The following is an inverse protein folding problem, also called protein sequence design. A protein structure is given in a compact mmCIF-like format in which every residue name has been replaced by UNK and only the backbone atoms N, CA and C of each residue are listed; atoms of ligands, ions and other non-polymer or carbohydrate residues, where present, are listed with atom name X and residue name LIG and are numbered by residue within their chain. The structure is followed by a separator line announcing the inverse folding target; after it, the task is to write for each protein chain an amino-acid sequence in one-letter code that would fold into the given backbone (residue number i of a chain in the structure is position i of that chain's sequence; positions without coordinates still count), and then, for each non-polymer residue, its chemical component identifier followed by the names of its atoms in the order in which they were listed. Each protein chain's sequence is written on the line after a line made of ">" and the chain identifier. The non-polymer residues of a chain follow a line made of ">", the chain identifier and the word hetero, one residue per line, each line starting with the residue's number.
data_IF_457288171510
#
_entry.id   IF_457288171510
#
_cell.length_a   1.000
_cell.length_b   1.000
_cell.length_c   1.000
_cell.angle_alpha   90.00
_cell.angle_beta   90.00
_cell.angle_gamma   90.00
#
_symmetry.space_group_name_H-M   'P 1'
#
loop_
_entity.id
_entity.type
_entity.pdbx_description
1 polymer ?
#
# COMPACT_ATOMS: atom_id res chain seq x y z
N UNK A 1 0.49 -6.09 12.96
CA UNK A 1 0.23 -5.32 12.22
C UNK A 1 0.00 -3.77 13.27
N UNK A 2 0.47 -2.78 13.01
CA UNK A 2 0.81 -1.52 13.72
C UNK A 2 -0.37 -0.28 12.55
N UNK A 3 -1.05 0.32 13.74
CA UNK A 3 -2.21 1.58 13.70
C UNK A 3 -2.01 2.45 13.94
N UNK A 4 -1.27 3.56 13.64
CA UNK A 4 -0.89 4.99 14.39
C UNK A 4 -2.01 5.85 14.19
N UNK A 5 -2.86 5.97 15.21
CA UNK A 5 -4.14 6.62 15.27
C UNK A 5 -4.67 6.66 16.97
N UNK A 6 -4.35 7.71 17.37
CA UNK A 6 -4.73 8.22 18.84
C UNK A 6 -6.01 7.89 19.09
N UNK A 7 -7.29 8.36 18.11
CA UNK A 7 -8.49 8.04 18.07
C UNK A 7 -9.05 6.72 18.46
N UNK A 8 -8.54 6.15 16.94
CA UNK A 8 -8.92 4.56 17.07
C UNK A 8 -7.87 3.84 18.22
N UNK A 9 -6.74 4.10 18.81
CA UNK A 9 -5.83 3.73 19.92
C UNK A 9 -6.86 3.53 21.27
N UNK A 10 -7.12 4.69 21.33
CA UNK A 10 -8.35 5.03 22.78
C UNK A 10 -9.72 4.75 22.76
N UNK A 11 -10.79 4.50 21.72
CA UNK A 11 -11.84 3.83 21.35
C UNK A 11 -11.07 2.42 21.41
N UNK A 12 -10.55 1.89 20.39
CA UNK A 12 -10.35 0.29 20.38
C UNK A 12 -9.96 -0.06 21.70
N UNK A 13 -8.90 0.87 23.02
CA UNK A 13 -8.75 0.23 24.18
C UNK A 13 -9.87 -0.16 24.70
N UNK A 14 -10.80 1.09 24.73
CA UNK A 14 -11.91 1.22 25.23
C UNK A 14 -13.38 -0.23 25.40
N UNK A 15 -13.12 -0.28 23.87
CA UNK A 15 -13.93 -1.27 23.25
C UNK A 15 -13.42 -2.75 23.56
N UNK A 16 -12.16 -3.01 24.19
CA UNK A 16 -11.35 -4.26 24.62
C UNK A 16 -11.57 -4.21 26.26
N UNK A 17 -11.47 -3.28 27.19
CA UNK A 17 -11.45 -3.59 28.53
C UNK A 17 -12.98 -3.10 28.81
N UNK A 18 -13.91 -2.01 28.30
CA UNK A 18 -14.95 -1.94 29.19
C UNK A 18 -14.85 -0.51 30.11
N UNK A 19 -13.53 -0.23 30.84
CA UNK A 19 -13.54 0.57 31.34
C UNK A 19 -12.58 1.46 32.06
N UNK A 20 -11.53 1.22 30.70
CA UNK A 20 -10.07 2.43 31.21
C UNK A 20 -10.23 3.46 29.62
N UNK A 21 -8.95 4.36 30.96
CA UNK A 21 -8.56 5.00 30.14
C UNK A 21 -7.17 4.99 29.35
N UNK A 22 -6.78 4.73 28.41
CA UNK A 22 -5.41 4.05 27.63
C UNK A 22 -4.23 4.95 28.18
N UNK A 23 -5.14 6.34 28.33
CA UNK A 23 -3.28 7.01 28.91
C UNK A 23 -3.01 6.90 30.26
N UNK A 24 -3.96 6.92 31.09
CA UNK A 24 -3.71 6.15 32.51
C UNK A 24 -2.89 4.90 32.51
N UNK A 25 -3.21 3.93 31.94
CA UNK A 25 -2.65 3.18 31.49
C UNK A 25 -1.46 2.90 31.19
N UNK A 26 -0.89 4.02 30.13
CA UNK A 26 0.36 4.25 29.35
C UNK A 26 1.10 5.26 30.55
N UNK A 27 0.73 6.24 31.38
CA UNK A 27 1.28 6.37 31.75
C UNK A 27 2.22 5.83 32.96
N UNK A 28 1.68 4.46 33.16
CA UNK A 28 2.93 3.95 34.07
C UNK A 28 3.70 2.90 33.44
N UNK A 29 3.39 2.78 31.75
CA UNK A 29 3.83 1.18 30.96
C UNK A 29 4.38 2.11 29.84
N UNK A 30 4.87 1.54 29.31
CA UNK A 30 5.74 1.79 27.99
C UNK A 30 4.81 1.10 26.74
N UNK A 31 4.34 -0.34 26.89
CA UNK A 31 3.02 -0.76 26.71
C UNK A 31 2.01 -1.30 27.42
N UNK A 32 1.24 -1.54 26.76
CA UNK A 32 -0.34 -2.43 27.68
C UNK A 32 -0.39 -3.23 26.85
N UNK A 33 -1.03 -4.58 26.82
CA UNK A 33 -1.33 -5.74 25.95
C UNK A 33 -2.69 -5.93 27.04
N UNK A 34 -3.38 -5.89 25.76
CA UNK A 34 -5.14 -6.69 25.85
C UNK A 34 -5.63 -7.47 25.06
N UNK A 35 -5.63 -8.45 25.72
CA UNK A 35 -6.49 -9.83 25.22
C UNK A 35 -7.83 -9.06 24.56
N UNK A 36 -7.73 -10.01 23.09
CA UNK A 36 -8.78 -9.90 22.53
C UNK A 36 -10.11 -11.39 22.91
N UNK A 37 -10.46 -10.93 24.60
CA UNK A 37 -11.06 -11.65 24.69
C UNK A 37 -12.37 -12.34 24.14
N UNK A 38 -13.14 -11.57 23.54
CA UNK A 38 -14.05 -11.78 22.13
C UNK A 38 -13.40 -11.74 21.14
N UNK A 39 -12.57 -13.05 20.39
CA UNK A 39 -12.06 -12.79 19.25
C UNK A 39 -12.32 -12.21 17.94
N UNK A 40 -12.01 -11.26 17.85
CA UNK A 40 -12.65 -9.93 16.53
C UNK A 40 -12.31 -10.93 15.10
N UNK A 41 -13.37 -10.90 14.27
CA UNK A 41 -13.06 -11.14 12.76
C UNK A 41 -12.44 -10.87 12.53
N UNK A 42 -11.49 -10.69 11.71
CA UNK A 42 -10.60 -9.93 10.68
C UNK A 42 -10.33 -10.62 9.12
N UNK A 43 -9.95 -10.11 8.54
CA UNK A 43 -10.06 -10.38 7.23
C UNK A 43 -8.46 -9.34 6.61
N UNK A 44 -7.53 -10.07 6.68
CA UNK A 44 -6.31 -9.68 6.38
C UNK A 44 -6.04 -9.86 4.58
N UNK A 45 -5.31 -8.59 4.19
CA UNK A 45 -5.22 -8.77 2.89
C UNK A 45 -3.73 -8.67 2.60
N UNK A 46 -3.28 -9.31 1.64
CA UNK A 46 -1.48 -9.10 1.37
C UNK A 46 -1.69 -9.75 -0.39
N UNK A 47 -0.33 -9.26 -0.38
CA UNK A 47 -0.21 -9.63 -2.63
C UNK A 47 -0.81 -11.14 -2.62
N UNK A 48 -1.06 -12.11 -1.24
CA UNK A 48 -1.14 -13.56 -1.67
C UNK A 48 -2.85 -14.04 -1.36
N UNK A 49 -3.37 -12.94 -1.20
CA UNK A 49 -4.65 -12.35 -1.04
C UNK A 49 -5.64 -12.16 -0.15
N UNK A 50 -7.06 -12.79 0.16
CA UNK A 50 -7.46 -12.07 1.61
C UNK A 50 -6.78 -13.31 2.52
N UNK A 51 -6.78 -13.46 3.53
CA UNK A 51 -7.24 -14.27 4.66
C UNK A 51 -7.92 -14.02 5.83
N UNK A 52 -9.06 -14.92 6.31
CA UNK A 52 -9.36 -15.07 7.24
C UNK A 52 -8.58 -14.95 8.37
N UNK A 53 -8.81 -13.80 9.41
CA UNK A 53 -7.88 -14.35 11.07
C UNK A 53 -9.29 -13.71 12.10
N UNK A 54 -8.50 -13.87 12.93
CA UNK A 54 -8.75 -13.81 14.57
C UNK A 54 -8.00 -12.38 14.88
N UNK A 55 -8.34 -11.55 16.16
CA UNK A 55 -7.74 -11.07 16.51
C UNK A 55 -7.62 -11.62 17.82
N UNK A 56 -6.01 -11.93 18.31
CA UNK A 56 -5.63 -12.44 19.39
C UNK A 56 -5.22 -11.37 20.86
N UNK A 57 -4.56 -10.45 20.02
CA UNK A 57 -4.02 -9.52 21.16
C UNK A 57 -3.83 -8.23 20.74
N UNK A 58 -3.98 -6.93 21.34
CA UNK A 58 -3.96 -5.70 20.85
C UNK A 58 -2.71 -5.24 21.82
N UNK A 59 -1.61 -4.74 21.56
CA UNK A 59 -0.67 -3.79 22.56
C UNK A 59 -0.88 -2.30 22.11
N UNK A 60 -0.95 -1.78 23.04
CA UNK A 60 -0.73 -0.31 22.49
C UNK A 60 0.64 0.33 23.34
N UNK A 61 1.14 0.61 22.14
CA UNK A 61 2.82 1.74 22.63
C UNK A 61 2.37 2.90 22.82
N UNK A 62 2.84 3.18 23.89
CA UNK A 62 3.25 4.76 23.89
C UNK A 62 3.67 5.49 23.08
N UNK A 63 3.32 7.27 23.21
CA UNK A 63 4.21 7.78 22.30
C UNK A 63 5.43 7.81 22.33
N UNK A 64 6.52 8.02 21.25
CA UNK A 64 7.67 7.67 20.73
C UNK A 64 8.22 6.23 20.88
N UNK A 65 8.17 5.72 21.57
CA UNK A 65 8.13 3.94 21.56
C UNK A 65 8.55 3.12 20.48
N UNK A 66 7.20 3.49 19.57
CA UNK A 66 7.51 3.07 18.09
C UNK A 66 8.33 4.20 16.92
N UNK A 67 9.06 4.72 17.59
CA UNK A 67 9.65 6.06 16.45
C UNK A 67 8.61 7.18 15.78
N UNK A 68 7.22 6.96 16.60
CA UNK A 68 6.18 7.67 16.01
C UNK A 68 5.53 8.97 17.30
N UNK A 69 4.95 9.65 17.48
CA UNK A 69 4.77 10.99 18.16
C UNK A 69 3.67 10.88 18.81
N UNK A 70 2.45 9.75 18.59
CA UNK A 70 1.32 9.53 18.98
C UNK A 70 1.65 7.94 19.34
N UNK A 71 0.60 7.63 19.97
CA UNK A 71 -0.16 5.97 20.20
C UNK A 71 0.00 5.27 19.02
N UNK A 72 0.63 4.26 19.26
CA UNK A 72 0.80 2.90 17.82
C UNK A 72 0.20 1.74 18.83
N UNK A 73 -0.90 1.38 17.91
CA UNK A 73 -1.67 0.07 18.18
C UNK A 73 -0.50 -1.44 17.51
N UNK A 74 -0.41 -2.53 17.63
CA UNK A 74 0.04 -3.41 17.50
C UNK A 74 -1.36 -4.42 17.40
N UNK A 75 -1.83 -4.84 16.49
CA UNK A 75 -2.79 -5.90 16.03
C UNK A 75 -1.93 -7.31 15.98
N UNK A 76 -2.03 -7.99 16.61
CA UNK A 76 -1.91 -9.28 16.36
C UNK A 76 -2.47 -10.67 16.14
N UNK A 77 -2.98 -11.32 14.65
CA UNK A 77 -3.63 -12.43 14.08
C UNK A 77 -3.09 -13.78 14.19
N UNK A 78 -4.26 -14.43 14.53
CA UNK A 78 -4.85 -15.86 14.00
C UNK A 78 -5.02 -16.37 12.95
N UNK A 79 -4.43 -17.37 12.65
CA UNK A 79 -5.05 -17.39 11.43
C UNK A 79 -5.59 -18.66 11.33
N UNK A 80 -7.24 -19.20 11.30
CA UNK A 80 -7.23 -20.47 11.31
C UNK A 80 -6.47 -21.62 10.36
N UNK A 81 -6.38 -22.19 10.92
CA UNK A 81 -6.28 -23.75 10.23
C UNK A 81 -7.07 -24.35 9.52
N UNK A 82 -6.78 -25.07 8.11
CA UNK A 82 -8.31 -26.03 7.63
C UNK A 82 -9.00 -25.08 6.35
N UNK A 83 -8.53 -23.83 6.45
CA UNK A 83 -9.46 -23.18 5.82
C UNK A 83 -8.62 -22.42 4.29
N UNK A 84 -9.09 -21.90 2.86
CA UNK A 84 -8.96 -21.18 2.19
C UNK A 84 -7.38 -20.34 2.41
N UNK A 85 -7.62 -19.32 3.60
CA UNK A 85 -6.46 -19.06 4.26
C UNK A 85 -4.90 -19.52 4.17
N UNK A 86 -4.76 -20.91 4.65
CA UNK A 86 -3.69 -21.45 4.57
C UNK A 86 -2.67 -21.39 3.48
N UNK A 87 -3.08 -20.76 2.50
CA UNK A 87 -2.42 -20.68 1.09
C UNK A 87 -2.30 -18.87 0.33
N UNK A 88 -3.34 -18.23 1.51
CA UNK A 88 -3.58 -16.78 1.70
C UNK A 88 -3.32 -15.96 2.45
N UNK A 89 -2.76 -17.05 3.90
CA UNK A 89 -1.85 -16.30 5.05
C UNK A 89 -0.52 -15.56 4.57
N UNK A 90 -0.12 -14.01 4.84
CA UNK A 90 0.88 -13.46 4.87
C UNK A 90 2.13 -14.26 5.26
N UNK A 91 3.00 -14.18 4.55
CA UNK A 91 4.41 -14.99 5.46
C UNK A 91 4.51 -13.53 6.57
N UNK A 92 5.49 -14.02 7.33
CA UNK A 92 5.93 -13.09 8.35
C UNK A 92 6.47 -11.71 8.09
N UNK A 93 6.51 -10.70 7.97
CA UNK A 93 7.58 -9.49 7.60
C UNK A 93 6.83 -8.99 6.57
N UNK A 94 5.76 -9.41 5.87
CA UNK A 94 5.05 -8.53 4.60
C UNK A 94 4.30 -7.51 4.84
N UNK A 95 4.00 -6.44 4.40
CA UNK A 95 2.93 -5.61 4.46
C UNK A 95 1.51 -5.82 4.15
N UNK A 96 0.71 -5.87 5.12
CA UNK A 96 -0.74 -6.30 5.23
C UNK A 96 -1.63 -5.27 5.78
N UNK A 97 -2.76 -5.22 5.29
CA UNK A 97 -3.89 -4.69 5.35
C UNK A 97 -4.85 -5.19 6.48
N UNK A 98 -5.34 -5.31 7.51
CA UNK A 98 -6.52 -5.97 8.07
C UNK A 98 -7.64 -4.52 8.14
N UNK A 99 -8.90 -5.63 8.30
CA UNK A 99 -10.14 -5.41 7.93
C UNK A 99 -10.91 -5.70 9.29
N UNK A 100 -10.77 -5.22 10.72
CA UNK A 100 -11.88 -5.74 11.21
C UNK A 100 -13.10 -5.79 11.32
N UNK A 101 -13.78 -7.11 11.57
CA UNK A 101 -15.18 -7.10 11.78
C UNK A 101 -15.73 -7.05 10.30
N UNK A 102 -15.01 -7.41 9.20
CA UNK A 102 -15.66 -7.39 8.11
C UNK A 102 -15.88 -8.79 7.61
N UNK A 103 -16.45 -9.81 7.31
CA UNK A 103 -16.74 -10.90 6.84
C UNK A 103 -15.18 -11.46 5.72
N UNK A 104 -14.84 -12.92 6.31
CA UNK A 104 -14.09 -13.27 5.08
C UNK A 104 -14.53 -12.79 3.66
N UNK A 105 -13.94 -12.17 2.61
CA UNK A 105 -14.61 -12.10 1.06
C UNK A 105 -14.67 -13.53 0.49
N UNK A 106 -15.35 -14.58 0.44
CA UNK A 106 -15.56 -15.63 -0.14
C UNK A 106 -16.05 -15.24 -1.51
N UNK A 107 -14.91 -16.08 -2.24
CA UNK A 107 -14.89 -15.76 -3.49
C UNK A 107 -13.80 -15.25 -4.19
N UNK A 108 -13.10 -15.65 -4.74
CA UNK A 108 -11.96 -14.79 -5.27
C UNK A 108 -12.40 -13.53 -6.14
N UNK A 109 -11.86 -12.71 -6.76
CA UNK A 109 -11.86 -11.77 -7.51
C UNK A 109 -11.94 -11.94 -9.14
N UNK A 110 -12.81 -13.66 -9.06
CA UNK A 110 -12.95 -14.15 -10.10
C UNK A 110 -11.67 -14.99 -10.98
N UNK A 111 -11.88 -15.44 -12.30
CA UNK A 111 -10.74 -15.96 -12.19
C UNK A 111 -9.90 -14.88 -13.44
N UNK A 112 -8.69 -14.89 -12.61
CA UNK A 112 -8.09 -13.28 -13.19
C UNK A 112 -7.93 -13.82 -14.59
N UNK A 113 -7.51 -12.41 -15.42
CA UNK A 113 -7.21 -12.85 -16.80
C UNK A 113 -5.18 -13.50 -16.84
N UNK A 114 -5.21 -13.96 -17.49
CA UNK A 114 -3.97 -14.29 -17.98
C UNK A 114 -2.60 -13.52 -17.51
N UNK A 115 -1.71 -13.56 -16.80
CA UNK A 115 -0.86 -12.76 -16.59
C UNK A 115 -0.27 -12.77 -17.96
N UNK A 116 0.56 -11.51 -18.11
CA UNK A 116 1.14 -11.02 -19.54
C UNK A 116 2.39 -11.65 -19.44
N UNK A 117 3.50 -12.11 -20.75
CA UNK A 117 4.53 -12.34 -20.86
C UNK A 117 5.63 -10.91 -20.11
N UNK A 118 6.29 -11.36 -20.00
CA UNK A 118 7.41 -10.14 -19.32
C UNK A 118 7.48 -9.09 -19.98
N UNK A 119 7.91 -9.18 -21.44
CA UNK A 119 7.84 -8.60 -22.67
C UNK A 119 6.81 -7.64 -22.56
N UNK A 120 5.14 -8.26 -22.63
CA UNK A 120 4.50 -7.58 -22.82
C UNK A 120 3.94 -6.69 -21.69
N UNK A 121 4.37 -6.91 -20.11
CA UNK A 121 3.90 -6.29 -19.02
C UNK A 121 4.82 -5.07 -18.99
N UNK A 122 6.02 -4.97 -19.55
CA UNK A 122 7.47 -4.17 -19.95
C UNK A 122 6.82 -3.16 -20.57
N UNK A 123 6.41 -3.34 -21.86
CA UNK A 123 5.66 -2.80 -22.96
C UNK A 123 4.26 -1.73 -22.35
N UNK A 124 3.68 -2.60 -21.74
CA UNK A 124 2.48 -2.18 -20.72
C UNK A 124 3.02 -1.23 -20.01
N UNK A 125 4.30 -1.49 -19.12
CA UNK A 125 4.82 -0.12 -17.93
C UNK A 125 4.83 1.20 -18.71
N UNK A 126 5.80 0.74 -19.43
CA UNK A 126 6.23 2.14 -20.59
C UNK A 126 5.07 2.81 -21.58
N UNK A 127 4.20 2.23 -21.69
CA UNK A 127 2.82 2.82 -22.34
C UNK A 127 2.23 3.70 -21.31
N UNK A 128 1.54 2.79 -20.17
CA UNK A 128 1.13 3.55 -19.00
C UNK A 128 2.21 4.98 -18.76
N UNK A 129 3.21 4.48 -18.44
CA UNK A 129 4.04 5.71 -17.60
C UNK A 129 4.54 6.90 -18.69
N UNK A 130 4.27 6.44 -20.41
CA UNK A 130 4.14 7.73 -21.30
C UNK A 130 3.29 8.35 -21.04
N UNK A 131 2.28 7.85 -21.12
CA UNK A 131 0.19 8.38 -20.82
C UNK A 131 0.49 9.17 -19.71
N UNK A 132 1.62 8.36 -18.25
CA UNK A 132 1.63 9.66 -17.11
C UNK A 132 2.00 10.78 -17.26
N UNK A 133 3.25 11.02 -18.19
CA UNK A 133 4.00 11.87 -18.32
C UNK A 133 3.32 12.95 -19.11
N UNK A 134 2.75 13.00 -20.15
CA UNK A 134 1.36 13.45 -21.21
C UNK A 134 -0.18 13.82 -19.80
N UNK A 135 -0.42 12.58 -19.16
CA UNK A 135 -1.23 13.69 -17.98
C UNK A 135 -0.98 14.23 -16.95
N UNK A 136 0.47 14.41 -16.47
CA UNK A 136 1.08 15.30 -16.04
C UNK A 136 1.55 17.01 -16.38
N UNK A 137 0.76 17.86 -15.91
CA UNK A 137 0.49 19.35 -16.38
C UNK A 137 2.21 19.33 -16.19
N UNK A 138 3.33 19.60 -17.47
CA UNK A 138 4.56 20.01 -17.56
C UNK A 138 5.00 19.12 -18.94
N UNK A 139 5.94 19.77 -19.26
CA UNK A 139 6.99 19.67 -20.59
C UNK A 139 6.95 17.84 -20.94
N UNK A 140 6.58 17.47 -21.87
CA UNK A 140 6.90 16.12 -22.43
C UNK A 140 8.57 16.37 -22.71
N UNK A 141 9.16 15.04 -21.69
CA UNK A 141 10.76 15.22 -21.21
C UNK A 141 11.62 13.71 -22.07
N UNK A 142 10.51 13.13 -22.19
CA UNK A 142 10.84 11.44 -22.29
C UNK A 142 11.69 10.78 -21.33
N UNK A 143 11.44 9.41 -21.28
CA UNK A 143 11.85 8.51 -20.50
C UNK A 143 13.28 8.31 -20.59
N UNK A 144 13.72 8.39 -19.35
CA UNK A 144 15.57 8.09 -19.14
C UNK A 144 16.24 7.07 -19.36
N UNK A 145 15.17 5.90 -18.91
CA UNK A 145 15.32 4.38 -18.76
C UNK A 145 14.06 3.81 -19.09
N UNK A 146 14.02 2.45 -19.63
CA UNK A 146 12.87 1.54 -19.83
C UNK A 146 12.66 1.21 -18.30
N UNK A 147 11.65 1.24 -17.84
CA UNK A 147 11.21 0.50 -16.55
C UNK A 147 11.64 -0.84 -16.65
N UNK A 148 11.88 -1.33 -15.23
CA UNK A 148 11.82 -2.90 -15.63
C UNK A 148 10.53 -3.76 -14.60
N UNK A 149 10.45 -4.86 -14.57
CA UNK A 149 9.31 -5.32 -13.92
C UNK A 149 10.31 -5.94 -12.44
N UNK A 150 9.48 -5.64 -11.58
CA UNK A 150 10.26 -5.74 -10.10
C UNK A 150 10.29 -4.39 -9.14
N UNK A 151 8.98 -3.48 -8.77
CA UNK A 151 9.65 -2.49 -7.98
C UNK A 151 10.33 -2.89 -6.57
N UNK A 152 10.84 -3.91 -5.97
CA UNK A 152 11.59 -3.36 -5.09
C UNK A 152 12.99 -3.91 -5.45
N UNK A 153 13.78 -3.99 -6.82
CA UNK A 153 14.85 -4.03 -7.31
C UNK A 153 15.45 -2.64 -8.02
N UNK A 154 14.75 -2.10 -8.75
CA UNK A 154 15.04 -0.61 -9.49
C UNK A 154 14.11 0.47 -9.23
N UNK A 155 15.02 2.11 -9.53
CA UNK A 155 14.36 2.69 -9.29
C UNK A 155 13.32 2.95 -9.95
N UNK A 156 13.58 3.00 -11.32
CA UNK A 156 12.63 3.01 -12.71
C UNK A 156 12.13 2.11 -13.11
N UNK A 157 10.75 1.28 -12.36
CA UNK A 157 10.08 -0.05 -12.01
C UNK A 157 8.92 -0.03 -11.65
N UNK A 158 8.10 -1.20 -12.33
CA UNK A 158 6.12 -1.02 -12.40
C UNK A 158 6.37 -2.41 -11.83
N UNK A 159 4.89 -2.60 -11.65
CA UNK A 159 4.42 -4.20 -11.38
C UNK A 159 2.95 -4.09 -12.61
N UNK A 160 2.31 -5.64 -12.95
CA UNK A 160 1.40 -5.56 -13.46
C UNK A 160 0.83 -7.00 -12.98
N UNK A 161 -0.43 -6.59 -12.24
CA UNK A 161 -1.44 -6.97 -11.90
C UNK A 161 -2.27 -7.79 -12.55
N UNK A 162 -2.94 -9.06 -13.24
CA UNK A 162 -4.15 -9.57 -14.00
C UNK A 162 -5.14 -9.22 -12.78
N UNK A 163 -6.11 -8.09 -13.55
CA UNK A 163 -7.84 -8.70 -12.75
C UNK A 163 -8.71 -9.11 -13.48
N UNK A 164 -9.98 -9.34 -13.07
CA UNK A 164 -10.53 -10.08 -14.17
C UNK A 164 -11.05 -9.79 -15.66
N UNK A 165 -11.09 -8.55 -15.68
CA UNK A 165 -11.24 -7.97 -17.39
C UNK A 165 -10.09 -6.81 -17.95
N UNK A 166 -9.32 -6.88 -16.95
CA UNK A 166 -8.20 -5.82 -17.15
C UNK A 166 -6.79 -5.89 -16.55
N UNK A 167 -6.03 -4.94 -16.27
CA UNK A 167 -4.44 -5.37 -15.70
C UNK A 167 -4.34 -3.82 -15.11
N UNK A 168 -3.92 -4.09 -13.49
CA UNK A 168 -3.31 -2.56 -12.71
C UNK A 168 -1.97 -2.42 -13.29
N UNK A 169 -1.65 -1.08 -12.88
CA UNK A 169 -0.11 -1.47 -13.84
C UNK A 169 0.14 -0.23 -12.67
N UNK A 170 1.27 -0.51 -11.88
CA UNK A 170 2.04 0.56 -10.85
C UNK A 170 3.16 0.50 -11.54
N UNK A 171 3.53 1.88 -11.47
CA UNK A 171 4.82 2.35 -11.90
C UNK A 171 5.39 3.67 -11.32
N UNK A 172 6.99 3.58 -11.64
CA UNK A 172 7.61 4.73 -11.13
C UNK A 172 8.78 4.75 -11.80
N UNK A 173 8.78 5.94 -13.00
CA UNK A 173 9.71 5.82 -13.85
C UNK A 173 10.33 7.75 -14.09
N UNK A 174 11.63 7.86 -14.17
CA UNK A 174 12.33 8.90 -14.40
C UNK A 174 12.48 9.33 -16.03
N UNK A 175 11.96 10.84 -16.08
CA UNK A 175 12.24 11.10 -17.17
C UNK A 175 13.23 12.32 -16.81
N UNK A 176 13.84 12.77 -18.60
CA UNK A 176 15.40 13.51 -18.14
C UNK A 176 13.96 15.06 -18.76
N UNK A 177 15.04 16.27 -17.36
CA UNK A 177 14.53 17.47 -17.83
C UNK A 177 15.84 18.22 -17.73
N UNK A 178 15.82 18.52 -19.30
CA UNK A 178 17.09 19.45 -19.60
C UNK A 178 18.26 19.14 -19.04
N UNK A 179 19.22 18.58 -20.49
CA UNK A 179 20.67 18.85 -19.85
C UNK A 179 20.89 20.61 -20.05
N UNK A 180 21.05 20.95 -19.35
CA UNK A 180 22.23 22.11 -19.46
C UNK A 180 23.47 21.38 -18.67
N UNK A 181 25.02 21.48 -19.64
CA UNK A 181 25.80 20.91 -20.02
C UNK A 181 26.54 20.47 -18.76
N UNK A 182 26.15 20.91 -17.44
CA UNK A 182 26.60 19.93 -16.33
C UNK A 182 25.47 19.97 -15.03
N UNK A 183 24.12 19.79 -15.65
CA UNK A 183 23.58 19.67 -14.52
C UNK A 183 21.91 18.82 -15.30
N UNK A 184 22.01 17.56 -14.98
CA UNK A 184 20.77 16.95 -15.10
C UNK A 184 19.75 16.85 -14.34
N UNK A 185 18.98 17.90 -14.59
CA UNK A 185 17.52 17.82 -13.48
C UNK A 185 16.50 16.83 -14.16
N UNK A 186 15.84 15.66 -13.45
CA UNK A 186 15.58 14.28 -14.15
C UNK A 186 13.53 14.88 -12.43
N UNK A 187 12.91 14.47 -13.65
CA UNK A 187 11.75 13.75 -13.45
C UNK A 187 11.12 12.56 -13.08
N UNK A 188 11.11 12.33 -11.52
CA UNK A 188 10.20 11.50 -11.24
C UNK A 188 8.77 11.02 -11.36
N UNK A 189 7.60 10.55 -12.17
CA UNK A 189 6.84 10.14 -12.11
C UNK A 189 6.14 8.94 -11.55
N UNK A 190 5.04 8.74 -10.55
CA UNK A 190 4.73 7.48 -10.05
C UNK A 190 3.15 7.66 -10.10
N UNK A 191 2.32 6.36 -9.93
CA UNK A 191 1.35 6.13 -10.19
C UNK A 191 0.85 5.05 -10.62
N UNK A 192 -0.60 4.55 -10.65
CA UNK A 192 -1.53 3.40 -10.46
C UNK A 192 -2.45 3.17 -11.42
N UNK A 193 -2.63 2.71 -12.42
CA UNK A 193 -3.73 2.66 -13.28
C UNK A 193 -4.51 1.46 -13.57
N UNK A 194 -5.36 1.42 -13.87
CA UNK A 194 -6.20 0.26 -14.69
C UNK A 194 -6.41 0.76 -16.08
N UNK A 195 -6.04 -0.70 -16.55
CA UNK A 195 -6.22 -0.69 -18.19
C UNK A 195 -6.14 -1.99 -18.75
N UNK A 196 -6.55 -1.68 -19.91
CA UNK A 196 -6.27 -3.20 -21.55
C UNK A 196 -4.81 -2.99 -21.71
N UNK A 197 -4.41 -4.09 -22.66
CA UNK A 197 -2.66 -3.64 -23.09
C UNK A 197 -2.42 -2.64 -24.00
N UNK A 198 -3.92 -2.26 -24.62
CA UNK A 198 -3.77 -1.07 -25.62
C UNK A 198 -4.13 0.03 -25.10
N UNK A 199 -4.36 0.55 -23.85
CA UNK A 199 -4.78 1.59 -23.13
C UNK A 199 -5.70 2.45 -23.61
N UNK A 200 -6.99 1.85 -24.20
CA UNK A 200 -8.41 2.27 -25.21
C UNK A 200 -9.41 2.55 -23.29
N UNK A 201 -8.96 1.94 -22.23
CA UNK A 201 -9.77 2.34 -20.88
C UNK A 201 -8.93 2.64 -19.59
N UNK A 202 -8.05 3.39 -19.86
CA UNK A 202 -6.63 3.58 -19.40
C UNK A 202 -7.92 4.17 -18.17
N UNK A 203 -7.35 4.18 -16.96
CA UNK A 203 -8.02 5.12 -15.77
C UNK A 203 -6.74 4.78 -14.44
N UNK A 204 -7.12 6.32 -14.18
CA UNK A 204 -6.19 6.50 -12.85
C UNK A 204 -6.97 5.72 -11.57
N UNK A 205 -5.97 4.80 -10.97
CA UNK A 205 -6.97 4.34 -9.27
C UNK A 205 -6.19 5.65 -8.48
N UNK A 206 -4.46 5.70 -8.47
CA UNK A 206 -4.04 6.61 -7.92
C UNK A 206 -3.37 7.25 -9.16
N UNK A 207 -3.35 8.69 -9.13
CA UNK A 207 -3.38 9.80 -9.63
C UNK A 207 -2.07 10.10 -10.02
N UNK A 208 -0.97 9.78 -11.68
CA UNK A 208 0.23 10.44 -11.35
C UNK A 208 0.70 11.78 -10.71
N UNK A 209 2.07 11.48 -10.41
CA UNK A 209 2.33 12.76 -8.93
C UNK A 209 4.04 12.85 -9.75
N UNK A 210 4.03 13.73 -9.80
CA UNK A 210 5.20 14.50 -10.62
C UNK A 210 6.55 15.23 -9.82
N UNK A 211 7.31 14.23 -9.52
CA UNK A 211 8.66 14.66 -8.39
C UNK A 211 9.79 15.12 -9.22
N UNK A 212 10.50 16.41 -9.32
CA UNK A 212 11.04 17.01 -9.13
C UNK A 212 12.72 16.30 -8.49
N UNK A 213 13.43 15.93 -9.42
CA UNK A 213 14.73 15.32 -8.96
C UNK A 213 15.74 16.38 -9.30
N UNK A 214 16.50 17.00 -8.30
CA UNK A 214 17.82 17.40 -8.04
C UNK A 214 19.17 16.93 -7.41
N UNK A 215 20.05 16.56 -8.53
CA UNK A 215 21.24 15.37 -8.01
C UNK A 215 20.48 14.64 -7.45
N UNK A 216 19.49 13.92 -8.30
CA UNK A 216 18.94 12.17 -7.68
C UNK A 216 17.82 12.50 -6.33
N UNK A 217 17.43 13.05 -5.92
CA UNK A 217 16.77 13.52 -4.60
C UNK A 217 15.91 15.05 -5.01
N UNK A 218 14.54 14.18 -4.28
CA UNK A 218 13.36 14.86 -4.59
C UNK A 218 13.82 16.29 -3.61
N UNK A 219 13.24 17.16 -4.68
CA UNK A 219 13.88 18.93 -4.62
C UNK A 219 13.33 19.84 -3.46
N UNK A 220 11.67 18.87 -2.96
CA UNK A 220 10.61 19.42 -2.06
C UNK A 220 10.91 17.84 -1.23
N UNK A 221 11.21 17.86 0.13
CA UNK A 221 11.54 17.57 1.14
C UNK A 221 10.08 16.98 1.55
N UNK A 222 9.07 18.19 1.53
CA UNK A 222 7.52 18.14 1.85
C UNK A 222 6.13 17.36 1.27
N UNK A 223 6.57 16.69 0.30
CA UNK A 223 5.61 16.03 -0.85
C UNK A 223 6.11 14.72 -1.58
N UNK A 224 7.16 14.21 -1.44
CA UNK A 224 7.63 13.07 -2.38
C UNK A 224 6.95 11.46 -1.68
N UNK A 225 5.96 11.59 -2.03
CA UNK A 225 5.53 9.94 -2.22
C UNK A 225 5.60 9.49 -3.12
N UNK A 226 6.25 8.17 -3.45
CA UNK A 226 6.17 6.97 -4.74
C UNK A 226 5.29 6.22 -4.56
N UNK A 227 4.36 5.48 -5.07
CA UNK A 227 3.47 4.21 -5.56
C UNK A 227 4.32 2.64 -5.89
N UNK A 228 3.94 1.70 -4.99
CA UNK A 228 4.31 0.37 -5.65
C UNK A 228 2.97 0.15 -5.33
N UNK A 229 2.82 -0.75 -6.82
CA UNK A 229 1.20 -1.87 -6.80
C UNK A 229 2.17 -3.21 -6.11
N UNK A 230 1.59 -4.05 -5.35
CA UNK A 230 1.65 -5.07 -4.19
C UNK A 230 0.81 -6.18 -4.61
N UNK A 231 -0.19 -5.81 -5.31
CA UNK A 231 -1.47 -6.77 -5.52
C UNK A 231 -2.30 -6.61 -5.73
N UNK A 232 -3.43 -7.66 -5.76
CA UNK A 232 -4.77 -7.15 -5.91
C UNK A 232 -5.60 -7.98 -5.39
N UNK A 233 -6.92 -7.60 -4.54
CA UNK A 233 -7.69 -8.91 -3.67
C UNK A 233 -9.10 -8.52 -3.96
N UNK A 234 -9.70 -9.70 -3.64
CA UNK A 234 -11.34 -9.34 -4.42
C UNK A 234 -11.84 -8.04 -2.74
N UNK A 235 -12.78 -7.41 -3.09
CA UNK A 235 -13.28 -6.59 -2.51
C UNK A 235 -14.86 -7.54 -2.04
N UNK A 236 -15.71 -7.05 -0.95
CA UNK A 236 -16.82 -7.79 -0.22
C UNK A 236 -17.80 -7.38 -0.86
N UNK A 237 -17.82 -6.48 -1.96
CA UNK A 237 -18.67 -6.15 -2.96
C UNK A 237 -18.60 -6.88 -4.74
N UNK A 238 -17.95 -7.59 -4.30
CA UNK A 238 -17.22 -8.72 -5.38
C UNK A 238 -16.46 -7.86 -6.79
N UNK A 239 -16.04 -6.55 -6.35
CA UNK A 239 -14.76 -5.53 -6.71
C UNK A 239 -13.86 -6.09 -6.76
N UNK A 240 -12.95 -5.25 -7.33
CA UNK A 240 -11.36 -5.70 -6.83
C UNK A 240 -11.03 -4.52 -5.86
N UNK A 241 -10.07 -4.94 -4.90
CA UNK A 241 -9.48 -3.80 -4.22
C UNK A 241 -7.79 -4.16 -4.81
N UNK A 242 -7.05 -2.50 -4.69
CA UNK A 242 -5.21 -2.98 -5.27
C UNK A 242 -5.04 -2.73 -3.94
N UNK A 243 -3.51 -3.59 -3.36
CA UNK A 243 -2.61 -3.52 -2.14
C UNK A 243 -1.66 -2.46 -2.97
N UNK A 244 -1.42 -1.10 -2.39
CA UNK A 244 -0.39 -0.36 -2.69
C UNK A 244 0.37 0.53 -1.91
N UNK A 245 1.89 0.44 -2.08
CA UNK A 245 2.40 1.07 -0.55
C UNK A 245 2.43 2.64 -1.08
N UNK A 246 2.54 3.59 -0.61
CA UNK A 246 2.54 4.56 -0.34
C UNK A 246 4.24 4.78 0.46
N UNK A 247 5.52 5.05 -0.50
CA UNK A 247 6.66 5.50 0.14
C UNK A 247 6.60 7.11 0.44
N UNK A 248 6.45 6.96 1.25
CA UNK A 248 6.95 8.65 1.65
C UNK A 248 9.06 8.59 2.10
N UNK A 249 9.73 9.20 0.82
CA UNK A 249 11.18 8.79 0.96
C UNK A 249 11.61 9.75 1.90
N UNK A 250 11.39 10.39 2.42
CA UNK A 250 12.02 12.00 2.65
C UNK A 250 11.33 11.30 4.45
N UNK A 251 10.25 10.43 4.75
CA UNK A 251 9.89 10.26 5.83
C UNK A 251 8.94 8.98 6.14
N UNK A 252 10.19 7.66 6.47
CA UNK A 252 9.64 6.46 6.46
C UNK A 252 8.53 5.74 6.93
N UNK A 253 7.96 6.29 8.01
CA UNK A 253 6.98 6.64 9.01
C UNK A 253 5.72 7.21 8.38
N UNK A 254 6.12 8.07 7.71
CA UNK A 254 4.58 8.48 6.95
C UNK A 254 3.90 7.73 5.65
N UNK A 255 5.05 6.58 5.26
CA UNK A 255 4.93 5.32 4.40
C UNK A 255 3.41 4.29 4.72
N UNK A 256 2.72 3.94 3.95
CA UNK A 256 1.29 3.87 4.51
C UNK A 256 1.14 2.59 3.27
N UNK A 257 0.75 0.86 3.59
CA UNK A 257 0.20 0.42 2.92
C UNK A 257 -1.41 0.56 2.86
N UNK A 258 -1.77 0.59 1.53
CA UNK A 258 -3.08 1.32 1.54
C UNK A 258 -4.15 0.25 0.53
N UNK A 259 -5.28 -0.17 1.13
CA UNK A 259 -6.26 -0.93 0.43
C UNK A 259 -6.95 0.16 -0.45
N UNK A 260 -7.08 0.31 -1.62
CA UNK A 260 -7.78 0.97 -2.50
C UNK A 260 -8.70 0.77 -3.45
N UNK A 261 -10.09 0.59 -3.34
CA UNK A 261 -11.04 0.30 -4.43
C UNK A 261 -11.02 1.00 -5.93
N UNK A 262 -10.90 -0.37 -6.42
CA UNK A 262 -10.43 0.17 -8.15
C UNK A 262 -11.65 0.93 -8.78
N UNK A 263 -13.55 0.75 -8.42
CA UNK A 263 -14.52 1.09 -9.17
C UNK A 263 -14.29 2.51 -8.73
N UNK A 264 -14.49 2.91 -6.95
CA UNK A 264 -14.87 4.10 -6.52
C UNK A 264 -13.25 4.98 -6.12
N UNK A 265 -11.77 4.03 -6.67
CA UNK A 265 -10.72 5.07 -6.72
C UNK A 265 -10.52 5.39 -4.97
N UNK A 266 -11.36 5.10 -3.65
CA UNK A 266 -11.32 5.59 -2.62
C UNK A 266 -10.50 4.37 -1.52
N UNK A 267 -9.62 4.83 -0.64
CA UNK A 267 -8.84 4.04 0.32
C UNK A 267 -9.79 3.84 1.19
N UNK A 268 -10.12 2.00 0.98
CA UNK A 268 -10.80 1.56 2.11
C UNK A 268 -10.11 1.38 3.54
N UNK A 269 -9.25 1.14 3.59
CA UNK A 269 -7.73 0.85 4.50
C UNK A 269 -6.83 1.17 4.26
N UNK A 270 -5.98 1.84 5.68
CA UNK A 270 -4.28 1.85 5.05
C UNK A 270 -3.68 1.39 6.61
N UNK A 271 -2.49 0.83 6.46
CA UNK A 271 -1.66 0.72 7.83
C UNK A 271 0.15 1.47 7.14
N UNK A 272 0.54 1.83 8.46
CA UNK A 272 1.72 2.17 8.75
C UNK A 272 2.62 1.02 7.55
N UNK A 273 3.81 1.66 6.83
CA UNK A 273 4.31 0.52 6.85
C UNK A 273 5.75 0.10 7.10
N UNK A 274 6.37 1.27 7.96
CA UNK A 274 7.23 1.41 8.90
C UNK A 274 7.33 1.79 10.27
N UNK A 275 7.30 1.20 10.91
CA UNK A 275 7.32 1.73 12.67
C UNK A 275 8.46 0.74 13.03
N UNK A 276 8.99 1.57 13.86
CA UNK A 276 10.23 0.86 14.40
C UNK A 276 9.78 0.62 16.30
N UNK A 277 9.34 -0.63 16.30
CA UNK A 277 8.88 -0.55 17.94
C UNK A 277 9.92 -1.83 18.60
N UNK A 278 10.96 -1.27 19.80
CA UNK A 278 11.66 -2.06 20.20
C UNK A 278 11.19 -3.35 21.08
#
# INVERSE_FOLDING_TARGET
>A
MFVNDDDFARHFYHQLTGEGQLADALAGHEIVAVDARNARSATVLSANGAAAARLTLARFHAPRTCGYSGIVTELVFAFPPGGAAGRSAPPSHVSVVALLDQPPVAGGAGKPRPALSTADATALIRRVADRAEVSTRGPTIGLLHSPTLNADQAADAGEVVALRSQYAVGFRATFSATVAENKMDTTLITGVAVTEPDLHHLRWVVRPVRLRLVRGMIARITSGVRYSLRGAVASAGGGALLLVDEIADVSPRDSRVTAVDVATRRVVAAQPLALRCP
#
